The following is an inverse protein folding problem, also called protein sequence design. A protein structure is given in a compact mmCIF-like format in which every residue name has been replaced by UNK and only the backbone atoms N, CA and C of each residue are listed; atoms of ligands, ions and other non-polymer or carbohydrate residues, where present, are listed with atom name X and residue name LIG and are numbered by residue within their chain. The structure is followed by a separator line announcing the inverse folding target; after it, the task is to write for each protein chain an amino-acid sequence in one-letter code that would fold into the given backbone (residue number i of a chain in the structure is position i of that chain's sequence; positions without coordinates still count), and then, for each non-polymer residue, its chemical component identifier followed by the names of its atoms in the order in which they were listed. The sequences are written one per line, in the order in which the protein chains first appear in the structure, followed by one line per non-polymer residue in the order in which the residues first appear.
data_IF_672715760452
#
_entry.id   IF_672715760452
#
_cell.length_a   1.000
_cell.length_b   1.000
_cell.length_c   1.000
_cell.angle_alpha   90.00
_cell.angle_beta   90.00
_cell.angle_gamma   90.00
#
_symmetry.space_group_name_H-M   'P 1'
#
loop_
_entity.id
_entity.type
_entity.pdbx_description
1 polymer ?
#
# COMPACT_ATOMS: atom_id res chain seq x y z
N UNK A 1 6.01 9.54 -13.64
CA UNK A 1 7.55 9.41 -13.41
C UNK A 1 8.39 8.63 -12.27
N UNK A 2 7.29 9.06 -11.02
CA UNK A 2 8.14 8.13 -9.72
C UNK A 2 8.23 6.89 -9.77
N UNK A 3 7.10 6.01 -10.58
CA UNK A 3 6.87 4.62 -10.40
C UNK A 3 7.83 4.06 -11.33
N UNK A 4 8.69 4.64 -11.80
CA UNK A 4 9.34 4.42 -13.11
C UNK A 4 11.08 3.94 -13.28
N UNK A 5 11.44 4.55 -11.98
CA UNK A 5 13.22 4.50 -11.68
C UNK A 5 12.96 3.01 -11.41
N UNK A 6 12.13 2.22 -10.26
CA UNK A 6 12.52 0.86 -10.39
C UNK A 6 12.09 -0.03 -11.31
N UNK A 7 11.40 0.47 -12.26
CA UNK A 7 11.30 -0.44 -13.86
C UNK A 7 12.74 -0.15 -14.82
N UNK A 8 13.17 1.15 -14.46
CA UNK A 8 14.13 1.04 -15.63
C UNK A 8 15.46 0.83 -15.03
N UNK A 9 16.00 1.50 -13.86
CA UNK A 9 17.01 1.24 -13.26
C UNK A 9 17.36 -0.69 -12.58
N UNK A 10 18.82 -0.60 -12.90
CA UNK A 10 19.33 -2.06 -12.83
C UNK A 10 20.73 -2.51 -12.89
N UNK A 11 21.10 -2.38 -11.31
CA UNK A 11 22.85 -2.65 -10.96
C UNK A 11 22.96 -1.25 -10.67
N UNK A 12 24.24 -1.54 -11.51
CA UNK A 12 24.48 0.13 -11.46
C UNK A 12 23.62 0.99 -12.67
N UNK A 13 23.68 0.33 -13.73
CA UNK A 13 22.57 1.30 -14.41
C UNK A 13 21.42 2.53 -13.83
N UNK A 14 21.93 3.70 -13.39
CA UNK A 14 20.55 4.60 -12.90
C UNK A 14 20.22 5.32 -14.38
N UNK A 15 19.23 5.15 -15.00
CA UNK A 15 19.14 5.91 -16.06
C UNK A 15 17.75 7.08 -15.71
N UNK A 16 17.21 7.05 -14.73
CA UNK A 16 16.02 8.01 -13.82
C UNK A 16 16.99 7.98 -12.14
N UNK A 17 16.86 8.96 -11.97
CA UNK A 17 17.45 9.20 -10.26
C UNK A 17 16.42 8.61 -9.60
N UNK A 18 16.97 7.79 -8.19
CA UNK A 18 15.95 7.48 -7.49
C UNK A 18 15.17 8.37 -6.30
N UNK A 19 15.63 9.27 -6.57
CA UNK A 19 14.82 10.40 -5.66
C UNK A 19 13.22 10.69 -6.09
N UNK A 20 13.15 10.12 -7.25
CA UNK A 20 11.63 10.30 -8.27
C UNK A 20 10.46 9.30 -7.11
N UNK A 21 11.41 8.34 -6.75
CA UNK A 21 10.32 7.52 -5.84
C UNK A 21 9.69 8.33 -4.62
N UNK A 22 10.93 8.85 -4.06
CA UNK A 22 9.94 9.94 -2.66
C UNK A 22 8.87 10.72 -2.99
N UNK A 23 8.70 10.85 -4.40
CA UNK A 23 7.54 11.76 -4.87
C UNK A 23 6.13 10.77 -5.10
N UNK A 24 6.46 9.57 -4.64
CA UNK A 24 4.90 8.60 -4.90
C UNK A 24 3.91 9.54 -4.16
N UNK A 25 3.96 9.63 -3.25
CA UNK A 25 2.69 10.24 -2.75
C UNK A 25 1.96 11.34 -3.65
N UNK A 26 2.64 12.16 -4.40
CA UNK A 26 2.26 12.98 -5.01
C UNK A 26 1.44 12.07 -6.37
N UNK A 27 2.10 11.58 -7.26
CA UNK A 27 1.37 10.53 -7.95
C UNK A 27 0.38 10.06 -7.81
N UNK A 28 0.07 9.97 -6.51
CA UNK A 28 -1.50 9.05 -6.02
C UNK A 28 -2.10 10.50 -5.49
N UNK A 29 -1.72 11.24 -5.70
CA UNK A 29 -2.72 12.65 -5.10
C UNK A 29 -3.24 13.23 -6.94
N UNK A 30 -2.18 13.30 -7.24
CA UNK A 30 -2.53 13.46 -8.95
C UNK A 30 -3.82 12.61 -9.33
N UNK A 31 -3.27 11.28 -9.80
CA UNK A 31 -4.12 9.93 -9.68
C UNK A 31 -5.50 10.11 -9.41
N UNK A 32 -5.70 10.56 -8.04
CA UNK A 32 -7.43 10.80 -7.07
C UNK A 32 -7.95 11.88 -7.65
N UNK A 33 -7.08 12.82 -8.19
CA UNK A 33 -7.56 14.21 -8.96
C UNK A 33 -7.78 13.87 -10.29
N UNK A 34 -7.57 13.28 -11.21
CA UNK A 34 -7.72 12.58 -12.60
C UNK A 34 -8.95 11.80 -12.31
N UNK A 35 -9.05 10.85 -11.44
CA UNK A 35 -10.24 9.82 -11.04
C UNK A 35 -11.39 10.80 -10.90
N UNK A 36 -11.27 11.85 -10.28
CA UNK A 36 -12.60 12.75 -9.56
C UNK A 36 -13.15 13.59 -10.76
N UNK A 37 -11.94 14.31 -11.64
CA UNK A 37 -12.37 14.75 -12.73
C UNK A 37 -12.86 13.92 -13.80
N UNK A 38 -12.67 12.72 -14.41
CA UNK A 38 -12.25 11.86 -15.46
C UNK A 38 -13.85 10.79 -14.98
N UNK A 39 -13.81 10.82 -14.17
CA UNK A 39 -14.94 9.77 -13.42
C UNK A 39 -15.15 8.03 -14.25
N UNK A 40 -13.71 7.56 -14.46
CA UNK A 40 -13.66 6.41 -15.11
C UNK A 40 -14.17 5.06 -14.76
N UNK A 41 -14.58 4.76 -15.50
CA UNK A 41 -16.16 3.16 -15.21
C UNK A 41 -15.15 2.59 -15.85
N UNK A 42 -14.60 1.05 -15.13
CA UNK A 42 -14.44 -0.06 -15.62
C UNK A 42 -15.59 -1.19 -15.68
N UNK A 43 -16.30 -0.84 -16.84
CA UNK A 43 -17.17 -2.23 -17.79
C UNK A 43 -16.73 -3.33 -17.34
N UNK A 44 -15.75 -4.28 -17.35
CA UNK A 44 -15.71 -5.66 -17.35
C UNK A 44 -14.77 -5.65 -15.64
N UNK A 45 -15.22 -5.94 -14.72
CA UNK A 45 -14.95 -5.69 -13.62
C UNK A 45 -13.62 -7.13 -13.49
N UNK A 46 -14.25 -8.42 -14.02
CA UNK A 46 -13.52 -9.33 -14.35
C UNK A 46 -11.87 -9.28 -15.05
N UNK A 47 -11.86 -8.50 -15.71
CA UNK A 47 -10.27 -7.91 -16.23
C UNK A 47 -9.70 -7.18 -15.14
N UNK A 48 -10.28 -5.84 -14.53
CA UNK A 48 -9.82 -5.48 -13.43
C UNK A 48 -9.11 -6.79 -12.43
N UNK A 49 -9.95 -7.39 -12.19
CA UNK A 49 -9.70 -8.79 -11.15
C UNK A 49 -8.36 -9.63 -11.45
N UNK A 50 -8.97 -9.96 -12.50
CA UNK A 50 -7.19 -10.43 -13.46
C UNK A 50 -6.02 -9.90 -13.55
N UNK A 51 -6.04 -8.38 -14.12
CA UNK A 51 -4.85 -7.71 -13.98
C UNK A 51 -3.94 -7.39 -12.80
N UNK A 52 -4.97 -7.27 -11.37
CA UNK A 52 -4.62 -7.23 -10.07
C UNK A 52 -3.91 -8.50 -10.08
N UNK A 53 -4.57 -9.64 -10.16
CA UNK A 53 -4.21 -11.38 -9.65
C UNK A 53 -2.79 -11.21 -10.11
N UNK A 54 -2.72 -11.27 -11.82
CA UNK A 54 -1.83 -11.29 -12.31
C UNK A 54 -0.38 -10.44 -11.53
N UNK A 55 -0.65 -9.20 -11.47
CA UNK A 55 0.55 -8.36 -11.05
C UNK A 55 1.00 -8.36 -9.37
N UNK A 56 0.06 -9.00 -8.71
CA UNK A 56 0.34 -9.39 -6.90
C UNK A 56 1.10 -11.42 -6.99
N UNK A 57 0.28 -12.27 -8.20
CA UNK A 57 0.57 -13.28 -8.41
C UNK A 57 2.36 -13.41 -8.82
N UNK A 58 2.51 -12.69 -9.37
CA UNK A 58 3.76 -12.51 -9.64
C UNK A 58 4.73 -12.16 -8.77
N UNK A 59 4.72 -11.94 -7.53
CA UNK A 59 5.73 -12.41 -6.52
C UNK A 59 5.88 -13.58 -6.32
N UNK A 60 4.74 -14.26 -5.41
CA UNK A 60 5.02 -15.67 -5.21
C UNK A 60 5.50 -16.74 -6.17
N UNK A 61 5.04 -16.37 -7.52
CA UNK A 61 5.66 -16.68 -8.47
C UNK A 61 6.89 -16.90 -8.78
N UNK A 62 7.40 -15.82 -8.98
CA UNK A 62 8.83 -15.46 -8.85
C UNK A 62 9.97 -15.90 -7.71
N UNK A 63 9.10 -15.77 -6.46
CA UNK A 63 9.64 -16.29 -5.39
C UNK A 63 9.81 -17.54 -5.29
N UNK A 64 8.91 -18.94 -5.81
CA UNK A 64 9.18 -19.99 -5.73
C UNK A 64 9.83 -20.59 -6.81
N UNK A 65 10.22 -19.62 -8.08
CA UNK A 65 10.92 -20.01 -8.97
C UNK A 65 12.53 -19.75 -8.96
N UNK A 66 12.51 -18.72 -8.02
CA UNK A 66 13.84 -18.89 -7.49
C UNK A 66 14.36 -19.74 -6.42
N UNK A 67 13.65 -20.19 -5.76
CA UNK A 67 14.14 -21.25 -4.67
C UNK A 67 13.96 -22.35 -5.82
N UNK A 68 12.96 -23.10 -6.60
CA UNK A 68 13.56 -24.27 -7.21
C UNK A 68 14.24 -23.91 -8.43
N UNK A 69 14.62 -22.98 -9.04
CA UNK A 69 15.79 -22.95 -10.25
C UNK A 69 17.10 -22.59 -9.94
N UNK A 70 17.42 -21.85 -9.16
CA UNK A 70 18.10 -21.13 -8.53
C UNK A 70 18.83 -21.38 -7.08
N UNK A 71 19.63 -22.53 -7.14
CA UNK A 71 20.08 -22.21 -5.39
C UNK A 71 20.53 -21.20 -4.67
N UNK A 72 21.06 -20.43 -5.26
CA UNK A 72 21.71 -19.15 -5.27
C UNK A 72 20.79 -17.71 -5.93
N UNK A 73 19.71 -17.85 -4.95
CA UNK A 73 18.80 -16.26 -4.39
C UNK A 73 18.69 -14.81 -5.85
N UNK A 74 19.74 -15.04 -6.70
CA UNK A 74 20.00 -13.83 -7.09
C UNK A 74 19.08 -13.17 -8.16
N UNK A 75 18.20 -13.49 -8.73
CA UNK A 75 16.77 -12.90 -9.66
C UNK A 75 16.65 -11.40 -9.46
N UNK A 76 17.11 -10.38 -10.05
CA UNK A 76 16.65 -9.07 -9.67
C UNK A 76 15.05 -9.73 -9.77
N UNK A 77 14.31 -8.39 -8.82
CA UNK A 77 13.23 -8.21 -8.65
C UNK A 77 12.65 -7.57 -10.28
N UNK A 78 12.58 -8.30 -11.44
CA UNK A 78 11.86 -7.61 -12.48
C UNK A 78 10.88 -6.86 -12.45
N UNK A 79 9.93 -7.11 -11.67
CA UNK A 79 8.31 -5.92 -11.72
C UNK A 79 8.66 -4.98 -10.34
N UNK A 80 9.64 -4.77 -10.28
CA UNK A 80 10.49 -4.09 -8.74
C UNK A 80 9.03 -4.32 -7.51
N UNK A 81 9.33 -3.24 -6.74
CA UNK A 81 8.38 -3.07 -5.29
C UNK A 81 7.23 -3.00 -5.28
N UNK A 82 6.35 -2.69 -4.97
CA UNK A 82 5.08 -1.73 -4.47
C UNK A 82 4.55 -0.79 -5.66
N UNK A 83 5.52 -0.23 -5.07
CA UNK A 83 5.60 1.22 -5.77
C UNK A 83 5.60 1.24 -7.56
N UNK A 84 6.15 0.08 -7.90
CA UNK A 84 6.85 0.27 -9.44
C UNK A 84 5.06 0.14 -10.39
N UNK A 85 5.71 0.68 -11.38
CA UNK A 85 4.74 0.63 -12.46
C UNK A 85 3.53 -0.52 -12.17
N UNK A 86 3.83 -1.78 -12.27
CA UNK A 86 2.76 -2.98 -12.28
C UNK A 86 1.88 -2.61 -10.81
N UNK A 87 2.65 -2.48 -9.86
CA UNK A 87 1.97 -2.16 -8.14
C UNK A 87 0.80 -0.64 -8.75
N UNK A 88 1.70 0.04 -8.92
CA UNK A 88 0.64 1.16 -9.42
C UNK A 88 -0.46 0.97 -10.03
N UNK A 89 -0.27 0.64 -11.15
CA UNK A 89 -1.33 0.34 -12.29
C UNK A 89 -2.62 -1.04 -11.28
N UNK A 90 -1.95 -1.75 -10.63
CA UNK A 90 -2.74 -2.75 -10.10
C UNK A 90 -3.65 -1.60 -8.49
N UNK A 91 -3.02 -0.87 -7.55
CA UNK A 91 -3.59 -0.18 -6.76
C UNK A 91 -4.79 0.71 -7.73
N UNK A 92 -4.43 1.19 -9.03
CA UNK A 92 -5.04 2.38 -9.54
C UNK A 92 -6.52 1.41 -10.16
N UNK A 93 -6.42 0.32 -10.60
CA UNK A 93 -7.51 -0.57 -10.76
C UNK A 93 -8.09 -1.39 -9.98
N UNK A 94 -7.69 -1.45 -8.57
CA UNK A 94 -8.20 -1.85 -7.54
C UNK A 94 -9.41 -0.23 -6.73
N UNK A 95 -8.67 0.71 -6.73
CA UNK A 95 -9.52 1.92 -6.19
C UNK A 95 -10.51 2.26 -7.22
N UNK A 96 -10.19 2.41 -9.05
CA UNK A 96 -11.27 2.27 -9.92
C UNK A 96 -12.58 1.42 -9.98
N UNK A 97 -12.07 0.41 -9.28
CA UNK A 97 -12.87 -0.88 -9.44
C UNK A 97 -13.95 -0.87 -7.82
N UNK A 98 -13.78 -0.69 -7.19
CA UNK A 98 -14.31 -0.05 -5.81
C UNK A 98 -15.02 1.47 -5.77
N UNK A 99 -14.66 2.43 -5.92
CA UNK A 99 -14.86 3.59 -5.90
C UNK A 99 -16.20 4.01 -6.17
N UNK A 100 -17.10 3.58 -7.06
CA UNK A 100 -18.74 3.65 -7.52
C UNK A 100 -19.11 2.25 -7.17
N UNK A 101 -18.82 1.72 -6.19
CA UNK A 101 -19.72 0.24 -5.68
C UNK A 101 -20.55 0.76 -4.66
N UNK A 102 -21.99 0.71 -4.42
CA UNK A 102 -22.94 0.75 -3.66
C UNK A 102 -22.71 -0.31 -2.56
N UNK A 103 -23.07 0.05 -1.07
CA UNK A 103 -22.56 -0.60 -0.14
C UNK A 103 -23.73 -0.68 0.72
N UNK A 104 -24.69 -1.61 0.16
CA UNK A 104 -25.97 -1.93 1.08
C UNK A 104 -26.18 -1.89 2.27
N UNK A 105 -25.19 -2.26 2.82
CA UNK A 105 -25.27 -2.92 4.63
C UNK A 105 -24.98 -1.34 5.50
N UNK A 106 -25.41 -1.27 5.90
CA UNK A 106 -25.01 -0.02 6.66
C UNK A 106 -23.76 0.45 7.26
N UNK A 107 -23.98 -0.95 8.62
CA UNK A 107 -22.64 -0.93 9.75
C UNK A 107 -21.36 -0.95 8.14
N UNK A 108 -20.99 -2.04 7.25
CA UNK A 108 -20.31 -1.83 6.47
C UNK A 108 -19.49 -0.56 5.60
N UNK A 109 -21.03 -0.12 5.41
CA UNK A 109 -20.85 1.43 4.69
C UNK A 109 -20.06 2.63 5.68
N UNK A 110 -20.61 2.28 6.66
CA UNK A 110 -19.78 3.31 8.34
C UNK A 110 -18.51 2.96 8.43
N UNK A 111 -17.99 1.57 8.82
CA UNK A 111 -16.70 1.29 8.68
C UNK A 111 -15.70 1.43 7.45
N UNK A 112 -16.36 1.04 6.00
CA UNK A 112 -15.45 1.54 5.47
C UNK A 112 -15.40 3.25 5.13
N UNK A 113 -16.45 3.90 4.99
CA UNK A 113 -16.74 4.85 5.30
C UNK A 113 -15.54 6.00 5.86
N UNK A 114 -15.54 5.57 7.82
CA UNK A 114 -14.94 5.70 8.63
C UNK A 114 -12.85 5.61 7.84
N UNK A 115 -13.05 4.68 7.52
CA UNK A 115 -11.24 4.18 7.15
C UNK A 115 -11.14 4.89 6.01
N UNK A 116 -11.96 5.36 5.29
CA UNK A 116 -11.70 6.03 4.28
C UNK A 116 -11.38 7.58 4.45
N UNK A 117 -12.16 8.16 5.63
CA UNK A 117 -11.98 9.29 5.82
C UNK A 117 -10.50 9.62 7.01
N UNK A 118 -10.05 8.78 7.46
CA UNK A 118 -8.64 8.77 7.99
C UNK A 118 -7.50 8.03 7.23
N UNK A 119 -7.59 8.30 6.09
CA UNK A 119 -6.74 6.81 5.47
C UNK A 119 -5.34 7.47 5.37
N UNK A 120 -5.48 8.96 4.85
CA UNK A 120 -4.15 10.21 4.82
C UNK A 120 -3.85 9.63 6.22
N UNK A 121 -4.08 9.74 7.43
CA UNK A 121 -3.59 9.92 8.65
C UNK A 121 -3.28 8.32 9.07
N UNK A 122 -3.56 7.34 8.87
CA UNK A 122 -3.24 6.28 8.99
C UNK A 122 -2.34 5.84 8.46
N UNK A 123 -1.95 6.20 6.86
CA UNK A 123 -0.53 6.26 6.21
C UNK A 123 0.68 6.78 6.80
N UNK A 124 0.14 7.50 7.46
CA UNK A 124 1.55 8.68 8.02
C UNK A 124 1.99 8.15 9.09
N UNK A 125 1.07 7.26 10.10
CA UNK A 125 1.20 7.03 11.01
C UNK A 125 1.39 5.49 11.45
N UNK A 126 1.20 4.81 10.12
CA UNK A 126 1.58 3.53 10.22
C UNK A 126 3.38 3.26 9.97
N UNK A 127 3.79 4.72 9.10
CA UNK A 127 4.95 4.88 9.33
C UNK A 127 6.07 4.69 10.65
N UNK A 128 5.27 5.33 11.69
CA UNK A 128 5.42 5.57 12.70
C UNK A 128 5.49 4.45 13.43
N UNK A 129 4.29 3.70 13.50
CA UNK A 129 4.19 2.51 14.39
C UNK A 129 5.37 1.13 13.46
N UNK A 130 5.34 1.07 12.24
CA UNK A 130 6.27 0.38 11.47
C UNK A 130 7.90 0.32 12.60
N UNK A 131 8.14 0.94 13.02
CA UNK A 131 9.84 1.74 13.07
C UNK A 131 9.37 1.45 14.97
N UNK A 132 8.83 1.10 15.68
CA UNK A 132 8.27 1.01 16.46
C UNK A 132 7.97 -0.96 16.66
N UNK A 133 7.12 -1.45 16.09
CA UNK A 133 6.77 -2.61 16.07
C UNK A 133 7.33 -3.46 15.53
N UNK A 134 7.83 -3.08 14.37
CA UNK A 134 8.43 -4.49 13.52
C UNK A 134 9.60 -4.62 14.25
N UNK A 135 10.70 -3.90 14.92
CA UNK A 135 12.36 -3.77 15.68
C UNK A 135 11.69 -4.99 17.00
N UNK A 136 10.68 -4.98 17.27
CA UNK A 136 10.59 -5.11 18.81
C UNK A 136 9.90 -6.81 18.59
N UNK A 137 8.92 -6.98 17.15
CA UNK A 137 8.85 -8.22 16.89
C UNK A 137 10.07 -8.91 16.99
N UNK A 138 10.22 -8.25 15.53
CA UNK A 138 11.62 -9.14 15.52
C UNK A 138 12.51 -9.87 16.33
N UNK A 139 12.74 -8.99 17.32
CA UNK A 139 13.48 -8.99 18.46
C UNK A 139 13.40 -10.32 19.24
N UNK A 140 11.73 -10.29 19.25
CA UNK A 140 11.10 -11.66 20.13
C UNK A 140 10.83 -12.86 19.31
N UNK A 141 10.39 -13.00 18.09
CA UNK A 141 9.35 -13.87 17.44
C UNK A 141 10.29 -14.00 16.17
N UNK A 142 11.43 -13.50 15.70
CA UNK A 142 12.22 -14.01 14.58
C UNK A 142 13.29 -14.87 15.13
N UNK A 143 12.89 -16.32 14.77
CA UNK A 143 14.31 -17.26 14.92
C UNK A 143 14.25 -17.82 13.56
N UNK A 144 13.68 -17.85 12.54
CA UNK A 144 13.90 -18.50 11.15
C UNK A 144 13.22 -18.08 10.11
N UNK A 145 13.31 -18.06 8.99
CA UNK A 145 12.02 -17.25 8.02
C UNK A 145 10.70 -17.79 7.61
N UNK A 146 10.33 -19.36 8.19
CA UNK A 146 9.27 -19.14 8.11
C UNK A 146 8.50 -18.88 9.91
N UNK A 147 8.93 -18.32 11.07
CA UNK A 147 8.37 -17.70 11.62
C UNK A 147 8.15 -16.11 11.18
N UNK A 148 8.87 -15.87 10.89
CA UNK A 148 8.49 -14.16 9.83
C UNK A 148 6.98 -14.23 9.36
N UNK A 149 7.11 -15.66 8.00
CA UNK A 149 5.52 -15.83 7.45
C UNK A 149 4.57 -15.55 8.30
N UNK A 150 4.64 -16.49 9.31
CA UNK A 150 3.76 -16.76 10.65
C UNK A 150 2.96 -15.76 11.28
N UNK A 151 4.38 -15.06 11.56
CA UNK A 151 4.29 -13.47 12.69
C UNK A 151 3.78 -12.55 11.66
N UNK A 152 3.60 -12.30 10.31
CA UNK A 152 3.92 -11.54 9.47
C UNK A 152 2.38 -10.62 9.10
N UNK A 153 1.27 -11.55 8.90
CA UNK A 153 -0.05 -11.19 9.33
C UNK A 153 -0.46 -10.48 10.51
N UNK A 154 0.23 -10.94 11.35
CA UNK A 154 -0.40 -10.37 12.91
C UNK A 154 0.11 -9.19 12.82
N UNK A 155 1.24 -9.06 12.91
CA UNK A 155 2.25 -7.93 12.98
C UNK A 155 1.62 -6.63 12.62
N UNK A 156 1.52 -7.07 10.97
CA UNK A 156 0.93 -5.74 9.71
C UNK A 156 -0.66 -5.74 10.73
N UNK A 157 -1.50 -6.47 10.75
CA UNK A 157 -2.72 -6.28 11.38
C UNK A 157 -2.70 -5.09 12.83
N UNK A 158 -1.59 -5.43 13.65
CA UNK A 158 -1.16 -4.73 14.79
C UNK A 158 -1.16 -3.22 14.42
N UNK A 159 -0.33 -3.21 13.53
CA UNK A 159 0.58 -1.75 12.94
C UNK A 159 -1.21 -0.95 12.22
N UNK A 160 -1.78 -1.75 11.55
CA UNK A 160 -2.95 -1.36 10.97
C UNK A 160 -3.54 -0.71 12.37
N UNK A 161 -4.50 -1.48 13.25
CA UNK A 161 -5.12 -0.85 14.34
C UNK A 161 -4.44 0.50 15.09
N UNK A 162 -3.25 0.12 15.26
CA UNK A 162 -2.55 1.11 15.93
C UNK A 162 -2.53 2.40 15.39
N UNK A 163 -2.22 2.43 14.07
CA UNK A 163 -2.33 3.76 12.66
C UNK A 163 -3.87 4.09 12.97
N UNK A 164 -4.96 3.29 12.91
CA UNK A 164 -6.36 3.49 12.77
C UNK A 164 -7.07 3.93 14.10
N UNK A 165 -6.64 3.75 15.30
CA UNK A 165 -6.43 4.40 16.88
C UNK A 165 -5.79 5.89 16.74
N UNK A 166 -4.54 5.74 16.70
CA UNK A 166 -3.91 7.10 16.40
C UNK A 166 -4.67 8.56 15.43
N UNK A 167 -5.34 7.74 14.42
CA UNK A 167 -5.40 9.19 13.11
C UNK A 167 -6.75 8.99 13.82
N UNK A 168 -7.61 8.48 14.61
CA UNK A 168 -8.66 8.60 15.07
C UNK A 168 -8.81 9.87 16.53
N UNK A 169 -7.46 9.54 17.50
CA UNK A 169 -6.89 10.58 18.90
C UNK A 169 -6.48 11.59 18.23
N UNK A 170 -5.51 11.80 16.86
CA UNK A 170 -5.49 12.78 16.33
C UNK A 170 -6.21 13.50 15.74
N UNK A 171 -7.47 13.11 14.74
CA UNK A 171 -8.35 14.07 14.49
C UNK A 171 -9.61 14.64 15.71
N UNK A 172 -9.88 14.06 16.76
CA UNK A 172 -10.55 14.12 17.67
C UNK A 172 -9.51 15.37 18.52
N UNK A 173 -8.59 15.61 18.83
CA UNK A 173 -7.63 16.76 19.23
C UNK A 173 -7.48 17.88 18.50
N UNK A 174 -7.64 17.53 17.02
CA UNK A 174 -7.30 18.59 15.88
C UNK A 174 -8.46 19.29 15.64
N UNK A 175 -9.82 18.57 16.16
CA UNK A 175 -10.99 19.17 15.78
C UNK A 175 -11.27 20.04 17.56
N UNK A 176 -10.70 19.64 18.54
CA UNK A 176 -11.08 20.69 19.79
C UNK A 176 -10.29 21.63 20.18
N UNK A 177 -8.91 21.58 19.30
CA UNK A 177 -7.97 22.79 19.15
C UNK A 177 -8.67 24.13 18.26
N UNK A 178 -9.37 23.17 17.43
CA UNK A 178 -9.81 24.04 16.13
C UNK A 178 -11.06 24.75 16.52
N UNK A 179 -11.86 24.15 17.49
CA UNK A 179 -13.28 24.60 18.01
C UNK A 179 -12.98 25.53 19.22
N UNK A 180 -11.86 25.60 20.15
CA UNK A 180 -11.48 26.36 21.01
C UNK A 180 -10.45 27.69 20.26
N UNK A 181 -9.91 27.34 18.96
CA UNK A 181 -9.75 29.22 18.23
C UNK A 181 -10.61 29.52 17.62
N UNK A 182 -11.96 29.47 17.62
CA UNK A 182 -12.81 30.06 17.12
C UNK A 182 -13.90 30.67 17.55
N UNK A 183 -13.84 30.28 19.47
CA UNK A 183 -14.95 30.97 20.42
C UNK A 183 -13.55 32.15 20.89
#
# INVERSE_FOLDING_TARGET
MTSLPPLVNRGEFRIVPNYWQMCFPVLLYFTGAYIRNFQPVIKHKIWAVLAIGLVYLQYPLLNYLKISLIEEGNLPNVFGPYYALPGYIAMTLLFVSLYKVDIKTEIIRKAVTDVSLVSYEMFLFSYLYDRLIYPWAMERFYTNQNSFIVWFVPITLTVLLTSYIMALIYRKISGLLESKNNN
#
